data_IF_006557216313
#
_entry.id   IF_006557216313
#
_cell.length_a   1.000
_cell.length_b   1.000
_cell.length_c   1.000
_cell.angle_alpha   90.00
_cell.angle_beta   90.00
_cell.angle_gamma   90.00
#
_symmetry.space_group_name_H-M   'P 1'
#
loop_
_entity.id
_entity.type
_entity.pdbx_description
1 polymer ?
#
# COMPACT_ATOMS: atom_id res chain seq x y z
N UNK A 1 -18.64 -71.15 50.86
CA UNK A 1 -18.44 -70.68 52.02
C UNK A 1 -18.55 -69.07 51.54
N UNK A 2 -20.41 -68.48 51.66
CA UNK A 2 -20.76 -67.03 52.39
C UNK A 2 -20.11 -66.51 53.51
N UNK A 3 -18.69 -65.04 53.22
CA UNK A 3 -18.57 -64.16 53.76
C UNK A 3 -19.05 -62.99 53.64
N UNK A 4 -20.06 -62.54 54.28
CA UNK A 4 -20.68 -61.64 53.97
C UNK A 4 -20.01 -60.28 53.71
N UNK A 5 -21.25 -58.69 53.43
CA UNK A 5 -20.55 -57.82 53.32
C UNK A 5 -19.66 -57.14 54.66
N UNK A 6 -18.49 -56.61 53.66
CA UNK A 6 -17.81 -55.96 54.97
C UNK A 6 -18.41 -54.54 55.05
N UNK A 7 -18.19 -53.73 56.10
CA UNK A 7 -18.30 -52.38 56.62
C UNK A 7 -17.65 -51.49 55.42
N UNK A 8 -18.34 -50.42 55.09
CA UNK A 8 -18.12 -50.06 53.86
C UNK A 8 -17.35 -48.58 54.06
N UNK A 9 -17.01 -48.40 55.54
CA UNK A 9 -15.75 -47.54 56.44
C UNK A 9 -14.73 -48.42 56.12
N UNK A 10 -14.00 -49.43 56.37
CA UNK A 10 -13.25 -50.39 55.83
C UNK A 10 -12.66 -50.56 54.43
N UNK A 11 -13.73 -50.14 53.40
CA UNK A 11 -13.25 -50.49 52.14
C UNK A 11 -12.72 -49.67 52.03
N UNK A 12 -13.30 -48.18 52.14
CA UNK A 12 -12.92 -46.93 51.10
C UNK A 12 -11.66 -46.66 52.20
N UNK A 13 -11.41 -47.16 53.60
CA UNK A 13 -9.60 -46.57 54.10
C UNK A 13 -8.22 -47.42 53.62
N UNK A 14 -9.13 -48.42 52.21
CA UNK A 14 -7.41 -49.31 52.02
C UNK A 14 -7.31 -48.57 50.55
N UNK A 15 -7.83 -47.72 49.76
CA UNK A 15 -7.22 -47.28 48.28
C UNK A 15 -6.34 -45.81 49.00
N UNK A 16 -6.62 -45.54 50.91
CA UNK A 16 -5.55 -44.63 51.36
C UNK A 16 -4.43 -44.76 51.89
N UNK A 17 -4.36 -46.06 52.21
CA UNK A 17 -3.50 -46.61 52.60
C UNK A 17 -2.20 -47.20 52.02
N UNK A 18 -3.00 -47.45 50.70
CA UNK A 18 -1.86 -49.02 50.13
C UNK A 18 -0.32 -48.03 49.36
N UNK A 19 0.43 -48.91 49.34
CA UNK A 19 1.80 -47.92 49.31
C UNK A 19 1.67 -47.87 47.66
N UNK A 20 2.60 -46.48 47.82
CA UNK A 20 2.77 -45.87 46.67
C UNK A 20 2.59 -47.35 45.52
N UNK A 21 2.20 -46.89 44.14
CA UNK A 21 2.06 -48.24 43.55
C UNK A 21 3.67 -48.67 43.52
N UNK A 22 5.06 -48.18 42.91
CA UNK A 22 6.18 -48.54 42.81
C UNK A 22 6.78 -49.40 43.64
N UNK A 23 6.32 -49.44 44.54
CA UNK A 23 6.63 -50.19 46.08
C UNK A 23 5.65 -50.96 46.54
N UNK A 24 4.58 -51.21 45.89
CA UNK A 24 3.99 -52.21 45.84
C UNK A 24 4.56 -53.06 44.24
N UNK A 25 4.80 -52.80 43.66
CA UNK A 25 4.96 -53.38 42.63
C UNK A 25 6.37 -54.40 42.73
N UNK A 26 7.59 -53.61 43.35
CA UNK A 26 8.83 -53.99 44.06
C UNK A 26 8.35 -55.13 44.41
N UNK A 27 7.62 -55.16 45.51
CA UNK A 27 7.51 -56.18 46.85
C UNK A 27 6.34 -57.19 45.96
N UNK A 28 5.50 -57.35 45.06
CA UNK A 28 4.97 -58.56 44.38
C UNK A 28 5.40 -58.96 43.95
N UNK A 29 6.96 -58.74 42.80
CA UNK A 29 7.65 -59.32 42.19
C UNK A 29 8.58 -60.16 43.15
N UNK A 30 9.51 -59.28 44.33
CA UNK A 30 9.48 -60.19 45.81
C UNK A 30 9.08 -61.30 46.09
N UNK A 31 7.82 -61.05 46.13
CA UNK A 31 7.09 -62.27 46.51
C UNK A 31 6.26 -63.16 45.59
N UNK A 32 7.27 -62.97 44.34
CA UNK A 32 6.35 -63.87 43.48
C UNK A 32 4.78 -64.03 43.03
N UNK A 33 4.32 -62.63 42.94
CA UNK A 33 2.87 -62.61 42.58
C UNK A 33 2.71 -61.73 41.11
N UNK A 34 2.93 -62.55 40.23
CA UNK A 34 3.00 -62.40 39.21
C UNK A 34 1.39 -61.91 38.48
N UNK A 35 0.31 -62.56 38.74
CA UNK A 35 -0.50 -61.79 38.24
C UNK A 35 -1.01 -60.34 39.44
N UNK A 36 -0.77 -59.96 40.27
CA UNK A 36 -0.62 -58.98 41.14
C UNK A 36 0.39 -57.98 40.30
N UNK A 37 1.57 -58.30 39.99
CA UNK A 37 2.54 -57.37 39.84
C UNK A 37 2.56 -56.89 38.18
N UNK A 38 1.60 -58.14 37.18
CA UNK A 38 1.11 -57.46 35.87
C UNK A 38 0.21 -56.63 36.40
N UNK A 39 -0.58 -56.22 36.96
CA UNK A 39 -1.96 -55.31 37.34
C UNK A 39 -1.31 -54.02 37.68
N UNK A 40 -0.46 -54.30 38.74
CA UNK A 40 0.37 -52.62 39.35
C UNK A 40 1.27 -52.43 38.01
N UNK A 41 1.90 -53.16 36.95
CA UNK A 41 2.41 -52.65 36.01
C UNK A 41 1.72 -51.82 35.35
N UNK A 42 0.87 -51.98 34.45
CA UNK A 42 -0.23 -51.31 33.58
C UNK A 42 -0.65 -50.41 34.22
N UNK A 43 -1.36 -50.22 35.46
CA UNK A 43 -1.48 -48.86 36.27
C UNK A 43 -0.45 -48.33 36.02
N UNK A 44 0.87 -47.99 36.17
CA UNK A 44 2.16 -47.59 36.18
C UNK A 44 2.53 -47.30 35.04
N UNK A 45 2.13 -47.93 34.06
CA UNK A 45 2.15 -47.66 32.95
C UNK A 45 1.54 -46.64 32.13
N UNK A 46 0.24 -46.69 32.51
CA UNK A 46 -0.87 -45.84 32.03
C UNK A 46 -0.78 -44.52 32.83
N UNK A 47 -0.51 -44.17 34.02
CA UNK A 47 0.09 -42.88 34.64
C UNK A 47 0.98 -42.52 34.20
N UNK A 48 2.03 -42.96 33.95
CA UNK A 48 2.92 -42.75 32.87
C UNK A 48 2.56 -42.34 31.88
N UNK A 49 1.92 -42.96 31.17
CA UNK A 49 1.61 -42.23 29.63
C UNK A 49 0.68 -41.09 29.41
N UNK A 50 -0.33 -41.03 30.98
CA UNK A 50 -0.89 -39.93 31.32
C UNK A 50 0.09 -38.58 31.76
N UNK A 51 0.92 -39.09 32.55
CA UNK A 51 1.81 -37.53 32.99
C UNK A 51 2.44 -37.25 31.62
N UNK A 52 3.34 -38.22 31.01
CA UNK A 52 3.73 -37.69 29.65
C UNK A 52 2.75 -37.26 28.75
N UNK A 53 1.90 -37.60 28.21
CA UNK A 53 0.74 -36.83 27.35
C UNK A 53 0.83 -35.69 28.05
N UNK A 54 0.44 -35.02 29.19
CA UNK A 54 0.41 -33.66 30.16
C UNK A 54 1.42 -32.93 29.84
N UNK A 55 2.85 -33.33 29.86
CA UNK A 55 4.14 -32.63 29.97
C UNK A 55 4.76 -32.23 29.00
N UNK A 56 4.49 -33.69 27.66
CA UNK A 56 4.62 -33.05 26.23
C UNK A 56 3.74 -32.08 25.59
N UNK A 57 2.99 -31.39 26.16
CA UNK A 57 2.36 -30.59 25.48
C UNK A 57 2.75 -28.92 25.52
N UNK A 58 3.76 -28.79 24.84
CA UNK A 58 3.94 -27.36 24.70
C UNK A 58 3.11 -26.71 24.07
N UNK A 59 3.06 -24.87 24.54
CA UNK A 59 2.56 -23.73 24.01
C UNK A 59 2.94 -23.39 22.91
N UNK A 60 3.47 -23.19 21.58
CA UNK A 60 3.79 -22.97 20.81
C UNK A 60 3.30 -21.87 20.02
N UNK A 61 3.80 -20.89 19.68
CA UNK A 61 3.09 -19.44 18.96
C UNK A 61 2.71 -20.17 17.12
N UNK A 62 1.78 -20.02 16.83
CA UNK A 62 1.41 -20.10 15.62
C UNK A 62 0.95 -19.16 14.81
N UNK A 63 1.30 -18.69 13.62
CA UNK A 63 0.19 -17.82 13.13
C UNK A 63 -0.92 -18.58 12.29
N UNK A 64 -2.27 -17.43 12.55
CA UNK A 64 -3.25 -17.97 11.69
C UNK A 64 -3.97 -17.03 10.46
N UNK A 65 -4.20 -17.65 9.87
CA UNK A 65 -4.80 -16.28 8.91
C UNK A 65 -6.42 -16.49 9.22
N UNK A 66 -6.89 -15.58 9.36
CA UNK A 66 -8.46 -15.70 9.61
C UNK A 66 -9.27 -14.06 8.61
N UNK A 67 -10.61 -14.36 8.38
CA UNK A 67 -11.16 -13.86 7.47
C UNK A 67 -12.16 -12.25 8.76
N UNK A 68 -11.71 -11.08 8.30
CA UNK A 68 -12.48 -10.11 9.03
C UNK A 68 -12.51 -9.03 8.67
N UNK A 69 -13.60 -8.47 8.91
CA UNK A 69 -14.05 -6.89 8.61
C UNK A 69 -13.40 -6.13 9.17
N UNK A 70 -12.54 -5.11 8.30
CA UNK A 70 -11.52 -4.19 8.21
C UNK A 70 -12.16 -2.84 7.52
N UNK A 71 -11.85 -2.22 9.36
CA UNK A 71 -12.69 -0.91 8.05
C UNK A 71 -11.52 0.06 8.53
N UNK A 72 -11.87 0.75 6.85
CA UNK A 72 -11.28 2.15 6.57
C UNK A 72 -11.24 2.87 7.28
N UNK A 73 -9.88 3.65 7.41
CA UNK A 73 -9.47 5.42 7.94
C UNK A 73 -10.41 6.66 7.18
N UNK A 74 -10.05 6.42 5.82
CA UNK A 74 -10.55 6.95 4.79
C UNK A 74 -10.91 6.39 3.33
N UNK A 75 -11.99 7.18 3.05
CA UNK A 75 -12.68 6.87 1.69
C UNK A 75 -12.34 7.84 0.45
N UNK A 76 -11.92 7.48 -0.77
CA UNK A 76 -12.05 8.48 -1.92
C UNK A 76 -13.13 8.91 -1.83
N UNK A 77 -13.29 10.36 -2.22
CA UNK A 77 -14.62 11.21 -2.55
C UNK A 77 -13.91 12.53 -3.39
N UNK A 78 -14.05 12.77 -4.23
CA UNK A 78 -13.44 13.75 -5.09
C UNK A 78 -14.75 15.19 -4.45
N UNK A 79 -15.60 14.99 -3.77
CA UNK A 79 -16.07 16.16 -3.48
C UNK A 79 -15.22 17.06 -2.10
N UNK A 80 -14.11 15.96 -1.70
CA UNK A 80 -13.60 17.21 -1.13
C UNK A 80 -12.60 17.96 -1.60
N UNK A 81 -11.56 17.52 -2.90
CA UNK A 81 -11.47 18.39 -3.68
C UNK A 81 -11.76 19.47 -3.40
N UNK A 82 -12.86 19.90 -3.90
CA UNK A 82 -13.80 20.93 -4.86
C UNK A 82 -13.82 21.72 -3.57
N UNK A 83 -13.39 21.28 -2.17
CA UNK A 83 -13.62 22.10 -1.12
C UNK A 83 -12.62 23.32 -0.77
N UNK A 84 -11.17 23.00 -1.59
CA UNK A 84 -10.39 23.38 -1.07
C UNK A 84 -9.57 23.91 -2.32
N UNK A 85 -10.57 23.37 -3.72
CA UNK A 85 -10.25 24.18 -5.03
C UNK A 85 -11.10 24.84 -4.93
N UNK A 86 -10.83 26.53 -4.57
CA UNK A 86 -12.11 27.23 -5.36
C UNK A 86 -11.99 27.79 -7.10
N UNK A 87 -12.70 27.01 -7.66
CA UNK A 87 -13.26 27.48 -8.98
C UNK A 87 -13.03 29.12 -8.62
N UNK A 88 -12.35 29.54 -10.35
CA UNK A 88 -12.20 31.06 -10.33
C UNK A 88 -13.00 31.47 -11.18
N UNK A 89 -14.26 32.53 -11.55
CA UNK A 89 -15.53 32.96 -11.84
C UNK A 89 -14.42 32.91 -13.46
N UNK A 90 -15.50 32.35 -14.04
CA UNK A 90 -14.86 32.60 -15.78
C UNK A 90 -15.33 33.51 -16.46
N UNK A 91 -16.19 34.38 -15.87
CA UNK A 91 -16.36 36.07 -16.12
C UNK A 91 -15.50 36.81 -15.79
N UNK A 92 -14.58 36.47 -14.95
CA UNK A 92 -13.57 37.26 -14.49
C UNK A 92 -12.43 37.03 -14.85
N UNK A 93 -12.40 35.73 -16.37
CA UNK A 93 -11.31 35.70 -17.54
C UNK A 93 -11.52 36.81 -18.64
N UNK A 94 -11.99 37.89 -18.13
CA UNK A 94 -12.49 38.53 -19.13
C UNK A 94 -11.68 39.63 -20.11
N UNK A 95 -11.44 38.81 -21.38
CA UNK A 95 -10.23 39.57 -22.61
C UNK A 95 -9.15 39.72 -21.70
N UNK A 96 -8.52 38.63 -21.44
CA UNK A 96 -6.97 38.73 -21.32
C UNK A 96 -6.29 38.34 -22.96
N UNK A 97 -6.83 39.41 -23.65
CA UNK A 97 -5.99 39.15 -25.13
C UNK A 97 -4.50 39.93 -25.13
N UNK A 98 -4.54 41.01 -23.65
CA UNK A 98 -3.09 41.46 -23.68
C UNK A 98 -2.42 41.51 -22.68
N UNK A 99 -2.51 40.87 -21.81
CA UNK A 99 -1.48 40.36 -20.46
C UNK A 99 -1.33 39.63 -19.43
N UNK A 100 0.13 38.74 -20.50
CA UNK A 100 0.84 37.63 -19.85
C UNK A 100 -0.21 36.59 -18.89
N UNK A 101 -0.78 35.25 -19.92
CA UNK A 101 -0.66 34.01 -19.60
C UNK A 101 -0.73 33.45 -18.38
N UNK A 102 -1.02 34.21 -16.87
CA UNK A 102 -0.57 33.61 -15.83
C UNK A 102 -2.00 33.54 -15.20
N UNK A 103 -2.91 33.41 -15.90
CA UNK A 103 -4.50 33.53 -15.35
C UNK A 103 -4.68 31.33 -14.87
N UNK A 104 -4.91 31.04 -13.97
CA UNK A 104 -5.01 29.57 -13.57
C UNK A 104 -6.64 29.73 -13.26
N UNK A 105 -6.94 28.68 -13.43
CA UNK A 105 -8.58 28.40 -13.48
C UNK A 105 -9.01 27.76 -11.97
N UNK A 106 -8.06 27.48 -11.20
CA UNK A 106 -8.21 27.07 -9.99
C UNK A 106 -7.20 28.15 -9.07
N UNK A 107 -7.35 28.35 -7.86
CA UNK A 107 -7.16 28.67 -6.08
C UNK A 107 -6.63 26.86 -5.73
N UNK A 108 -5.29 26.77 -5.73
CA UNK A 108 -5.17 25.31 -5.41
C UNK A 108 -3.82 25.82 -4.36
N UNK A 109 -3.98 25.72 -3.22
CA UNK A 109 -3.45 25.54 -2.02
C UNK A 109 -1.49 25.16 -2.77
N UNK A 110 -0.36 25.21 -1.95
CA UNK A 110 0.62 25.06 -2.22
C UNK A 110 1.01 23.49 -1.85
N UNK A 111 0.82 23.62 -0.63
CA UNK A 111 0.80 22.36 0.18
C UNK A 111 1.06 21.18 -0.33
N UNK A 112 1.09 21.04 -1.16
CA UNK A 112 1.14 19.21 -2.02
C UNK A 112 2.74 19.06 -2.88
N UNK A 113 2.86 20.80 -3.02
CA UNK A 113 4.10 20.65 -3.67
C UNK A 113 5.51 20.50 -2.47
N UNK A 114 5.10 21.12 -1.65
CA UNK A 114 6.05 20.97 -0.59
C UNK A 114 5.74 19.72 0.28
N UNK A 115 4.82 18.98 0.33
CA UNK A 115 4.66 17.55 0.70
C UNK A 115 5.93 16.95 -0.56
N UNK A 116 5.58 17.04 -1.49
CA UNK A 116 6.32 16.52 -2.63
C UNK A 116 8.37 16.64 -2.43
N UNK A 117 8.32 18.34 -2.40
CA UNK A 117 9.64 18.39 -1.95
C UNK A 117 10.13 17.46 -0.54
N UNK A 118 9.47 17.24 0.84
CA UNK A 118 10.05 17.36 1.83
C UNK A 118 9.82 15.55 1.33
N UNK A 119 9.53 14.76 0.75
CA UNK A 119 9.39 13.86 0.39
C UNK A 119 10.60 13.37 -0.40
N UNK A 120 11.10 14.06 -1.56
CA UNK A 120 11.98 13.74 -2.30
C UNK A 120 13.54 13.66 -1.10
N UNK A 121 13.24 14.64 0.03
CA UNK A 121 14.58 15.13 0.80
C UNK A 121 14.27 13.64 1.68
N UNK A 122 13.69 12.66 1.52
CA UNK A 122 13.87 11.52 2.70
C UNK A 122 12.75 11.65 3.66
N UNK A 123 12.01 13.05 3.98
CA UNK A 123 11.18 13.08 4.73
C UNK A 123 9.90 11.59 5.09
N UNK A 124 10.44 10.63 5.83
CA UNK A 124 9.49 9.35 5.49
C UNK A 124 7.75 9.59 5.78
N UNK A 125 7.09 10.48 4.95
CA UNK A 125 5.59 11.02 5.04
C UNK A 125 4.76 9.45 4.44
N UNK A 126 5.74 8.64 3.84
CA UNK A 126 5.27 7.61 3.30
C UNK A 126 4.63 6.41 3.84
N UNK A 127 4.32 6.66 5.18
CA UNK A 127 3.80 5.54 6.52
C UNK A 127 2.29 5.67 6.38
N UNK A 128 2.12 7.01 5.45
CA UNK A 128 0.67 7.25 5.52
C UNK A 128 -0.43 6.94 4.56
N UNK A 129 -0.24 6.97 3.61
CA UNK A 129 -1.19 7.47 2.65
C UNK A 129 -0.64 6.84 0.89
N UNK A 130 0.74 7.05 1.04
CA UNK A 130 1.50 6.79 -0.53
C UNK A 130 2.40 5.94 -0.58
N UNK A 131 2.67 5.05 -1.67
CA UNK A 131 4.06 4.70 -2.14
C UNK A 131 4.20 4.23 -3.48
N UNK A 132 5.81 4.51 -4.04
CA UNK A 132 6.31 4.25 -5.11
C UNK A 132 5.19 5.27 -6.73
N UNK A 133 4.85 6.24 -5.18
CA UNK A 133 4.01 8.11 -6.43
C UNK A 133 2.28 7.16 -6.38
N UNK A 134 2.16 5.94 -5.74
CA UNK A 134 0.35 5.89 -5.56
C UNK A 134 -0.09 6.36 -4.49
N UNK A 135 -1.38 6.48 -4.11
CA UNK A 135 -2.53 6.98 -3.25
C UNK A 135 -2.86 6.29 -2.76
N UNK A 136 -3.37 5.66 -1.73
CA UNK A 136 -4.61 4.74 -1.57
C UNK A 136 -5.00 5.06 -0.14
N UNK A 137 -6.01 4.20 -0.05
CA UNK A 137 -7.11 4.28 1.12
C UNK A 137 -6.05 3.44 2.02
N UNK A 138 -6.41 3.80 3.57
CA UNK A 138 -5.66 3.20 4.44
C UNK A 138 -6.49 2.51 5.63
N UNK A 139 -6.09 1.25 5.95
CA UNK A 139 -6.35 0.65 6.99
C UNK A 139 -6.92 1.32 8.22
N UNK A 140 -7.98 1.41 9.22
CA UNK A 140 -8.13 1.99 10.73
C UNK A 140 -7.76 0.64 10.93
N UNK A 141 -6.64 0.65 11.94
CA UNK A 141 -6.14 -0.57 13.12
C UNK A 141 -7.18 -0.37 14.37
N UNK A 142 -8.42 -1.37 14.53
CA UNK A 142 -8.97 -1.46 16.11
C UNK A 142 -7.90 -1.59 16.64
N UNK A 143 -8.01 -1.41 18.09
CA UNK A 143 -7.36 -1.44 19.42
C UNK A 143 -7.72 -2.40 19.51
N UNK A 144 -8.86 -3.50 19.51
CA UNK A 144 -9.34 -4.60 19.74
C UNK A 144 -8.63 -5.56 19.34
N UNK A 145 -7.43 -5.63 18.41
CA UNK A 145 -6.59 -6.67 17.71
C UNK A 145 -5.84 -7.06 17.97
N UNK A 146 -5.34 -7.77 19.45
CA UNK A 146 -4.49 -7.95 20.27
C UNK A 146 -3.99 -9.03 19.32
N UNK A 147 -2.90 -9.27 19.05
CA UNK A 147 -1.70 -10.46 19.02
C UNK A 147 -2.28 -10.34 17.03
N UNK A 148 -3.07 -9.13 16.12
CA UNK A 148 -2.31 -9.18 14.32
C UNK A 148 -1.45 -8.78 14.80
N UNK A 149 -0.79 -9.66 13.65
CA UNK A 149 0.93 -9.41 13.08
C UNK A 149 0.75 -8.50 11.80
N UNK A 150 -0.24 -9.04 11.00
CA UNK A 150 -0.48 -8.74 9.03
C UNK A 150 -1.65 -8.63 8.92
N UNK A 151 -2.63 -7.17 8.56
CA UNK A 151 -3.88 -7.15 7.73
C UNK A 151 -3.61 -6.81 6.14
N UNK A 152 -4.46 -7.53 5.65
CA UNK A 152 -4.41 -7.19 4.36
C UNK A 152 -6.51 -6.90 3.71
N UNK A 153 -5.86 -6.34 2.75
CA UNK A 153 -7.47 -5.92 2.60
C UNK A 153 -7.45 -4.91 0.63
N UNK A 154 -8.35 -5.58 0.07
CA UNK A 154 -8.53 -4.55 -1.28
C UNK A 154 -8.82 -3.31 -0.70
N UNK A 155 -7.79 -2.11 -1.70
CA UNK A 155 -8.07 -0.33 -1.51
C UNK A 155 -8.18 -0.42 -2.65
N UNK A 156 -9.34 0.82 -2.54
CA UNK A 156 -9.09 1.60 -4.07
C UNK A 156 -7.93 2.55 -3.66
N UNK A 157 -7.07 2.65 -4.75
CA UNK A 157 -5.95 3.27 -5.42
C UNK A 157 -5.99 4.33 -6.05
N UNK A 158 -5.46 5.23 -6.36
CA UNK A 158 -5.19 6.12 -7.38
C UNK A 158 -3.87 6.20 -7.86
N UNK A 159 -4.40 6.21 -9.15
CA UNK A 159 -2.84 5.90 -10.38
C UNK A 159 -2.79 6.69 -11.12
N UNK A 160 -1.87 7.50 -10.88
CA UNK A 160 -1.68 8.60 -11.65
C UNK A 160 -1.03 8.16 -13.25
N UNK A 161 -1.39 8.69 -14.11
CA UNK A 161 -1.09 8.37 -15.80
C UNK A 161 -1.00 9.22 -16.41
N UNK A 162 1.05 9.63 -16.70
CA UNK A 162 0.87 10.82 -17.01
C UNK A 162 2.07 10.10 -18.58
N UNK A 163 1.38 10.77 -19.29
CA UNK A 163 2.28 10.53 -20.90
C UNK A 163 3.03 11.75 -21.14
N UNK A 164 4.02 11.56 -21.38
CA UNK A 164 4.90 12.36 -21.85
C UNK A 164 5.33 11.87 -23.15
N UNK A 165 5.50 12.79 -23.88
CA UNK A 165 6.38 12.72 -25.28
C UNK A 165 7.44 13.40 -26.10
N UNK A 166 8.18 13.02 -26.55
CA UNK A 166 9.23 14.20 -26.91
C UNK A 166 8.51 15.35 -28.27
N UNK A 167 8.98 16.47 -28.11
CA UNK A 167 8.54 17.65 -28.91
C UNK A 167 9.79 18.03 -29.35
N UNK A 168 10.23 18.73 -30.48
CA UNK A 168 10.90 18.97 -31.65
C UNK A 168 10.69 20.90 -31.72
N UNK A 169 11.16 22.23 -31.39
CA UNK A 169 11.06 23.21 -31.58
C UNK A 169 11.85 23.71 -33.22
N UNK A 170 11.05 24.09 -33.82
CA UNK A 170 11.69 24.65 -35.10
C UNK A 170 11.33 26.56 -34.59
N UNK A 171 12.64 27.07 -35.87
CA UNK A 171 12.80 28.24 -35.09
C UNK A 171 12.82 29.22 -36.32
N UNK A 172 12.41 30.14 -36.57
CA UNK A 172 12.44 31.31 -37.50
C UNK A 172 13.52 31.70 -38.23
N UNK A 173 14.33 31.50 -39.26
CA UNK A 173 15.07 32.16 -40.16
C UNK A 173 16.21 33.08 -39.14
N UNK A 174 16.98 32.37 -38.44
CA UNK A 174 18.01 32.97 -37.56
C UNK A 174 17.47 33.72 -36.58
N UNK A 175 16.20 33.59 -36.36
CA UNK A 175 15.77 34.05 -35.07
C UNK A 175 15.55 33.43 -34.30
N UNK A 176 15.83 33.85 -32.27
CA UNK A 176 15.78 32.66 -31.40
C UNK A 176 14.62 33.15 -31.53
N UNK A 177 13.01 33.28 -31.82
CA UNK A 177 11.86 32.94 -31.60
C UNK A 177 11.36 32.00 -32.16
N UNK A 178 10.57 31.01 -31.28
CA UNK A 178 10.04 29.84 -31.95
C UNK A 178 8.93 29.81 -32.59
N UNK A 179 9.08 29.25 -33.72
CA UNK A 179 7.51 29.34 -34.53
C UNK A 179 6.35 27.99 -34.01
N UNK A 180 7.06 26.91 -34.35
CA UNK A 180 6.58 26.06 -33.52
C UNK A 180 7.21 24.50 -32.69
N UNK A 181 6.00 24.04 -32.27
CA UNK A 181 6.60 22.89 -31.58
C UNK A 181 5.60 21.33 -31.80
N UNK A 182 6.33 20.47 -32.31
CA UNK A 182 5.48 19.46 -33.35
C UNK A 182 5.89 18.21 -32.29
N UNK A 183 5.41 17.53 -31.86
CA UNK A 183 5.51 16.04 -31.16
C UNK A 183 4.51 15.10 -32.41
N UNK A 184 4.73 13.45 -31.72
CA UNK A 184 4.08 12.38 -32.52
C UNK A 184 2.63 12.64 -32.47
N UNK A 185 2.02 13.24 -31.84
CA UNK A 185 0.60 13.85 -31.69
C UNK A 185 0.05 14.73 -31.42
N UNK A 186 0.65 15.97 -31.18
CA UNK A 186 0.60 17.21 -31.39
C UNK A 186 1.25 18.41 -31.65
N UNK A 187 0.43 19.61 -32.10
CA UNK A 187 1.35 20.64 -33.04
C UNK A 187 0.77 21.72 -32.67
N UNK A 188 2.10 23.03 -32.60
CA UNK A 188 1.62 23.55 -31.43
C UNK A 188 2.11 24.46 -32.31
N UNK A 189 1.49 25.97 -33.12
CA UNK A 189 1.93 26.66 -34.14
C UNK A 189 2.27 28.15 -32.65
N UNK A 190 3.24 28.33 -32.13
CA UNK A 190 3.21 29.04 -31.65
C UNK A 190 3.99 30.48 -32.06
N UNK A 191 3.50 31.70 -31.72
CA UNK A 191 4.28 32.95 -31.46
C UNK A 191 4.67 33.14 -29.70
N UNK A 192 5.95 32.86 -29.41
CA UNK A 192 6.76 33.16 -28.61
C UNK A 192 7.95 34.13 -28.67
N UNK A 193 7.29 34.76 -27.51
CA UNK A 193 8.49 35.63 -27.45
C UNK A 193 9.43 34.86 -26.21
N UNK A 194 10.44 34.44 -26.67
CA UNK A 194 11.40 34.32 -25.37
C UNK A 194 11.33 35.14 -24.22
N UNK A 195 10.82 35.50 -22.86
CA UNK A 195 11.12 35.96 -22.36
C UNK A 195 12.53 36.69 -22.04
N UNK A 196 12.58 38.43 -22.48
CA UNK A 196 13.40 39.07 -22.78
C UNK A 196 14.99 38.75 -21.92
N UNK A 197 15.62 38.01 -22.83
CA UNK A 197 16.81 37.54 -22.80
C UNK A 197 17.69 38.42 -21.53
N UNK A 198 17.34 37.53 -20.08
CA UNK A 198 17.46 38.31 -18.82
C UNK A 198 19.10 38.85 -19.54
N UNK A 199 19.34 40.65 -19.54
CA UNK A 199 20.15 41.22 -19.28
C UNK A 199 21.66 40.92 -18.78
N UNK A 200 21.18 40.17 -17.30
CA UNK A 200 21.85 39.67 -16.32
C UNK A 200 23.04 38.27 -16.90
N UNK A 201 22.69 37.51 -18.10
CA UNK A 201 23.21 36.70 -19.16
C UNK A 201 24.81 37.20 -19.34
N UNK A 202 25.74 37.56 -18.93
CA UNK A 202 26.86 38.39 -19.56
C UNK A 202 27.71 37.36 -19.96
N UNK A 203 28.80 38.41 -20.65
CA UNK A 203 29.03 37.89 -22.29
C UNK A 203 30.08 36.50 -22.36
N UNK A 204 30.25 35.43 -21.63
CA UNK A 204 31.05 34.12 -21.58
C UNK A 204 30.58 32.91 -21.09
N UNK A 205 29.22 33.02 -20.57
CA UNK A 205 28.18 31.67 -20.30
C UNK A 205 27.32 31.15 -21.23
N UNK A 206 27.43 29.79 -20.92
CA UNK A 206 26.24 29.10 -21.53
C UNK A 206 24.68 29.69 -20.44
N UNK A 207 23.91 29.97 -21.06
CA UNK A 207 22.72 30.35 -20.72
C UNK A 207 21.68 28.94 -20.39
N UNK A 208 20.25 29.71 -19.84
CA UNK A 208 19.35 28.36 -19.67
C UNK A 208 18.21 28.93 -19.21
N UNK A 209 17.23 28.93 -20.09
CA UNK A 209 16.06 29.48 -20.40
C UNK A 209 14.58 27.99 -19.92
N UNK A 210 13.92 28.29 -19.67
CA UNK A 210 12.86 27.36 -19.95
C UNK A 210 11.45 27.91 -19.15
N UNK A 211 10.50 27.16 -19.84
CA UNK A 211 9.01 27.26 -19.39
C UNK A 211 8.24 26.39 -19.42
N UNK A 212 7.19 26.47 -19.05
CA UNK A 212 5.88 25.42 -19.04
C UNK A 212 5.12 25.96 -19.44
N UNK A 213 3.93 25.88 -20.69
CA UNK A 213 2.67 26.47 -21.09
C UNK A 213 1.91 25.50 -20.96
N UNK A 214 0.62 25.44 -21.24
CA UNK A 214 -0.50 24.67 -21.75
C UNK A 214 -0.77 24.57 -23.11
N UNK A 215 -1.21 23.62 -23.87
CA UNK A 215 -0.41 22.83 -24.67
C UNK A 215 -2.14 22.55 -25.20
N UNK A 216 -2.87 23.26 -26.03
CA UNK A 216 -4.04 22.46 -26.41
C UNK A 216 -3.97 21.42 -27.88
N UNK A 217 -4.25 20.17 -28.25
CA UNK A 217 -3.78 19.49 -29.02
C UNK A 217 -4.56 18.90 -29.43
N UNK A 218 -5.78 19.60 -29.59
CA UNK A 218 -7.35 19.16 -30.23
C UNK A 218 -7.39 19.61 -31.90
N UNK A 219 -7.22 19.07 -32.32
CA UNK A 219 -7.46 19.04 -34.17
C UNK A 219 -8.21 20.03 -33.98
N UNK A 220 -8.46 21.17 -34.22
CA UNK A 220 -9.98 21.95 -34.87
C UNK A 220 -9.61 21.97 -36.46
N UNK A 221 -9.38 20.85 -36.87
CA UNK A 221 -9.35 20.97 -38.59
C UNK A 221 -8.60 20.97 -38.81
N UNK A 222 -7.96 20.38 -40.07
CA UNK A 222 -6.91 19.92 -40.64
C UNK A 222 -5.91 21.21 -40.83
N UNK A 223 -6.25 22.29 -40.59
CA UNK A 223 -5.56 23.22 -41.32
C UNK A 223 -5.29 24.91 -40.51
N UNK A 224 -6.09 24.34 -39.15
CA UNK A 224 -5.63 25.42 -37.87
C UNK A 224 -4.57 24.69 -37.08
N UNK A 225 -4.04 25.74 -36.35
CA UNK A 225 -2.98 25.43 -35.20
C UNK A 225 -4.18 25.40 -34.09
N UNK A 226 -3.45 24.18 -33.08
CA UNK A 226 -4.15 23.83 -31.84
C UNK A 226 -4.16 26.18 -31.12
N UNK A 227 -4.64 26.53 -30.64
CA UNK A 227 -4.72 27.49 -29.48
C UNK A 227 -3.57 27.45 -28.68
N UNK A 228 -2.91 28.18 -28.13
CA UNK A 228 -2.17 28.07 -26.68
C UNK A 228 -3.01 28.43 -25.35
N UNK A 229 -3.78 29.21 -25.87
CA UNK A 229 -5.34 29.43 -25.16
C UNK A 229 -6.55 28.90 -24.78
N UNK A 230 -6.74 28.41 -23.47
CA UNK A 230 -7.81 28.01 -23.13
C UNK A 230 -8.96 28.86 -23.10
N UNK A 231 -9.98 29.28 -23.94
CA UNK A 231 -11.10 30.05 -23.94
C UNK A 231 -12.14 29.65 -22.75
N UNK A 232 -12.01 28.05 -22.93
CA UNK A 232 -12.70 27.55 -22.03
C UNK A 232 -12.64 26.27 -21.49
N UNK A 233 -12.38 25.91 -20.49
CA UNK A 233 -12.25 24.59 -19.77
C UNK A 233 -13.28 23.71 -19.68
N UNK A 234 -14.65 24.37 -19.86
CA UNK A 234 -15.83 23.32 -19.96
C UNK A 234 -15.99 22.61 -21.30
N UNK A 235 -15.04 22.51 -21.76
CA UNK A 235 -15.15 20.98 -23.19
C UNK A 235 -14.45 20.03 -22.90
N UNK A 236 -15.29 18.95 -22.58
CA UNK A 236 -14.69 17.32 -22.53
C UNK A 236 -14.08 16.71 -23.17
N UNK A 237 -14.42 17.40 -24.75
CA UNK A 237 -13.40 17.03 -26.12
C UNK A 237 -11.92 17.61 -25.88
N UNK A 238 -11.52 18.34 -25.15
CA UNK A 238 -9.93 18.89 -26.00
C UNK A 238 -8.74 18.12 -25.00
N UNK A 239 -8.54 18.00 -25.73
CA UNK A 239 -6.76 16.97 -25.37
C UNK A 239 -5.70 18.31 -24.35
N UNK A 240 -5.98 18.40 -23.78
CA UNK A 240 -5.24 19.44 -22.83
C UNK A 240 -4.16 18.65 -22.46
N UNK A 241 -2.50 19.47 -22.84
CA UNK A 241 -1.42 19.60 -22.13
C UNK A 241 -0.37 20.42 -21.54
N UNK A 242 0.52 19.57 -21.24
CA UNK A 242 1.67 20.38 -20.77
C UNK A 242 2.88 20.13 -21.61
N UNK A 243 3.23 21.33 -22.59
CA UNK A 243 4.46 21.36 -23.27
C UNK A 243 5.60 22.25 -22.08
N UNK A 244 6.48 21.57 -22.02
CA UNK A 244 7.71 21.77 -21.26
C UNK A 244 9.10 21.83 -22.18
N UNK A 245 9.70 22.87 -22.45
CA UNK A 245 10.31 23.48 -23.21
C UNK A 245 11.95 24.32 -22.07
N UNK A 246 12.86 23.86 -22.63
CA UNK A 246 14.48 24.56 -22.16
C UNK A 246 15.20 24.96 -23.44
N UNK A 247 15.48 25.86 -23.40
CA UNK A 247 16.41 26.77 -24.09
C UNK A 247 17.90 27.02 -23.76
N UNK A 248 19.05 26.11 -24.52
CA UNK A 248 20.04 26.77 -24.02
C UNK A 248 21.16 27.64 -25.09
N UNK A 249 21.63 28.65 -24.84
CA UNK A 249 22.17 29.73 -25.50
C UNK A 249 23.23 30.01 -25.17
N UNK A 250 24.13 31.05 -26.33
CA UNK A 250 25.09 31.52 -25.82
C UNK A 250 25.17 32.94 -26.15
N UNK A 251 25.62 34.05 -25.96
CA UNK A 251 25.64 35.74 -26.41
C UNK A 251 26.90 35.94 -26.87
N UNK A 252 26.62 35.82 -28.07
CA UNK A 252 28.25 36.41 -28.95
C UNK A 252 28.09 37.69 -29.17
N UNK A 253 29.03 38.37 -29.55
CA UNK A 253 29.06 39.59 -30.32
C UNK A 253 28.65 39.76 -31.65
N UNK A 254 28.18 38.60 -32.61
CA UNK A 254 27.30 38.49 -33.58
C UNK A 254 26.05 38.21 -33.11
N UNK A 255 25.46 37.97 -32.18
CA UNK A 255 23.85 37.97 -31.36
C UNK A 255 24.27 36.43 -30.53
N UNK A 256 22.86 36.22 -30.56
CA UNK A 256 22.51 34.93 -30.05
C UNK A 256 22.89 33.59 -30.33
N UNK A 257 23.51 33.01 -29.90
CA UNK A 257 23.86 31.39 -30.73
C UNK A 257 22.78 30.63 -30.11
N UNK A 258 21.80 29.35 -30.52
CA UNK A 258 20.91 28.39 -30.19
C UNK A 258 21.79 27.47 -29.88
N UNK A 259 21.68 26.75 -28.52
CA UNK A 259 22.93 25.31 -28.40
C UNK A 259 21.87 24.08 -28.52
N UNK A 260 20.93 24.45 -27.99
CA UNK A 260 20.14 23.21 -27.38
C UNK A 260 18.69 23.69 -27.01
N UNK A 261 18.11 22.63 -27.14
CA UNK A 261 16.12 23.29 -27.14
C UNK A 261 15.13 22.19 -27.16
N UNK A 262 16.00 21.20 -25.73
CA UNK A 262 14.63 20.29 -25.78
C UNK A 262 12.99 20.67 -25.73
N UNK A 263 12.26 20.04 -25.60
CA UNK A 263 11.03 19.97 -25.81
C UNK A 263 10.39 18.64 -25.31
N UNK A 264 9.03 18.81 -24.46
CA UNK A 264 8.42 17.15 -24.55
C UNK A 264 6.93 18.04 -23.85
N UNK A 265 5.99 17.15 -24.52
CA UNK A 265 4.71 18.03 -24.14
C UNK A 265 4.03 16.18 -22.82
N UNK A 266 3.38 16.89 -22.15
CA UNK A 266 3.01 15.86 -20.87
C UNK A 266 1.64 15.92 -20.83
N UNK A 267 0.77 14.73 -21.17
CA UNK A 267 -0.42 14.39 -20.76
C UNK A 267 -0.87 14.43 -19.75
N UNK A 268 -1.63 14.96 -18.38
CA UNK A 268 -1.89 14.37 -17.20
C UNK A 268 -3.33 13.57 -17.12
N UNK A 269 -3.23 12.47 -16.74
CA UNK A 269 -3.97 11.66 -16.16
C UNK A 269 -4.22 10.82 -14.99
N UNK A 270 -5.36 9.84 -14.96
CA UNK A 270 -5.74 9.22 -13.81
C UNK A 270 -5.92 8.02 -14.06
N UNK A 271 -5.89 7.10 -12.83
CA UNK A 271 -7.03 5.89 -13.02
C UNK A 271 -7.08 5.79 -11.53
N UNK A 272 -8.55 4.78 -11.05
CA UNK A 272 -8.49 4.34 -10.04
C UNK A 272 -8.50 2.94 -10.25
N UNK A 273 -7.79 1.98 -9.11
CA UNK A 273 -7.72 1.02 -9.43
C UNK A 273 -7.61 -0.39 -8.18
N UNK A 274 -8.14 -1.14 -8.32
CA UNK A 274 -8.46 -1.96 -7.11
C UNK A 274 -6.54 -2.25 -6.59
N UNK A 275 -6.08 -2.48 -5.46
CA UNK A 275 -5.17 -3.04 -5.39
C UNK A 275 -4.60 -3.68 -3.83
N UNK A 276 -4.10 -4.73 -3.93
CA UNK A 276 -4.17 -5.75 -2.39
C UNK A 276 -2.82 -5.09 -1.66
N UNK A 277 -3.65 -4.30 -0.64
CA UNK A 277 -2.99 -3.81 0.35
C UNK A 277 -2.43 -4.74 1.59
N UNK A 278 -1.01 -4.87 2.03
CA UNK A 278 -0.84 -5.82 3.03
C UNK A 278 -0.08 -5.25 4.18
N UNK A 279 -0.14 -4.53 5.25
CA UNK A 279 -0.19 -3.78 6.10
C UNK A 279 0.89 -5.04 7.36
N UNK A 280 1.64 -4.48 7.99
CA UNK A 280 2.87 -5.66 8.61
C UNK A 280 2.80 -4.86 9.78
N UNK A 281 2.00 -4.85 10.82
CA UNK A 281 1.93 -3.89 12.27
C UNK A 281 3.02 -4.44 12.63
N UNK A 282 3.90 -5.66 12.70
CA UNK A 282 5.03 -5.91 13.54
C UNK A 282 5.88 -4.76 12.94
N UNK A 283 6.17 -4.78 11.86
CA UNK A 283 7.33 -4.20 11.29
C UNK A 283 7.24 -2.47 11.00
N UNK A 284 5.63 -1.96 11.35
CA UNK A 284 4.97 -0.95 10.61
C UNK A 284 5.46 -0.72 9.01
N UNK A 285 5.35 -1.96 8.35
CA UNK A 285 5.30 -1.75 7.04
C UNK A 285 3.83 -2.12 6.01
N UNK A 286 3.94 -1.19 4.52
CA UNK A 286 2.51 -1.02 3.93
C UNK A 286 3.45 -2.04 2.61
N UNK A 287 2.81 -2.69 2.15
CA UNK A 287 3.12 -3.26 0.64
C UNK A 287 1.72 -3.12 0.04
N UNK A 288 1.85 -2.18 -1.17
CA UNK A 288 0.91 -2.21 -2.23
C UNK A 288 1.29 -2.86 -3.36
N UNK A 289 0.24 -4.22 -4.26
CA UNK A 289 0.47 -5.00 -4.99
C UNK A 289 -0.84 -4.50 -6.25
N UNK A 290 -0.46 -4.26 -6.83
CA UNK A 290 -1.30 -3.73 -8.51
C UNK A 290 -1.75 -5.01 -9.06
N UNK A 291 -2.87 -5.77 -9.62
CA UNK A 291 -2.87 -6.84 -10.75
C UNK A 291 -2.37 -6.37 -11.77
N UNK A 292 -1.99 -7.35 -12.36
CA UNK A 292 -0.95 -7.40 -13.72
C UNK A 292 -1.94 -6.65 -14.78
N UNK A 293 -3.29 -6.68 -14.65
CA UNK A 293 -3.56 -5.99 -16.10
C UNK A 293 -4.74 -4.96 -15.42
N UNK A 294 -4.64 -3.80 -16.20
CA UNK A 294 -5.45 -2.79 -16.15
C UNK A 294 -6.98 -3.22 -16.05
N UNK A 295 -7.61 -3.97 -15.05
CA UNK A 295 -9.03 -4.65 -15.26
C UNK A 295 -10.37 -3.80 -15.17
N UNK A 296 -9.83 -1.96 -14.68
CA UNK A 296 -10.88 -0.96 -15.28
C UNK A 296 -10.38 0.33 -15.29
N UNK A 297 -10.81 0.87 -16.21
CA UNK A 297 -10.29 2.54 -15.85
C UNK A 297 -11.65 3.23 -15.43
N UNK A 298 -11.55 3.01 -13.94
CA UNK A 298 -12.55 3.53 -13.24
C UNK A 298 -11.88 5.36 -12.92
N UNK A 299 -12.60 5.98 -12.82
CA UNK A 299 -12.55 7.64 -12.60
C UNK A 299 -13.75 8.10 -11.80
N UNK A 300 -13.40 9.05 -11.13
CA UNK A 300 -13.96 9.76 -10.40
C UNK A 300 -15.46 10.56 -11.49
N UNK A 301 -16.19 10.49 -11.13
CA UNK A 301 -17.40 11.26 -12.03
C UNK A 301 -17.08 12.70 -12.36
N UNK A 302 -16.95 13.67 -11.60
CA UNK A 302 -16.38 14.74 -11.14
C UNK A 302 -15.23 15.25 -10.94
N UNK A 303 -13.77 14.42 -11.56
CA UNK A 303 -12.78 15.29 -11.82
C UNK A 303 -12.16 14.31 -13.31
N UNK A 304 -11.56 15.30 -14.00
CA UNK A 304 -11.42 14.86 -15.66
C UNK A 304 -9.68 14.97 -15.32
N UNK A 305 -9.14 14.31 -15.85
CA UNK A 305 -7.33 14.40 -16.39
C UNK A 305 -7.23 15.80 -16.85
N UNK A 306 -7.86 16.48 -17.15
CA UNK A 306 -7.91 17.73 -17.73
C UNK A 306 -8.40 18.80 -16.26
N UNK A 307 -8.96 18.41 -15.57
CA UNK A 307 -9.10 19.36 -14.14
C UNK A 307 -7.88 19.15 -13.53
N UNK A 308 -7.41 17.68 -12.74
CA UNK A 308 -6.16 17.43 -12.37
C UNK A 308 -5.25 17.85 -12.78
N UNK A 309 -4.74 18.06 -14.27
CA UNK A 309 -3.79 18.90 -14.50
C UNK A 309 -3.86 20.30 -14.48
N UNK A 310 -5.15 21.37 -14.50
CA UNK A 310 -5.01 22.23 -14.58
C UNK A 310 -5.03 22.68 -13.01
N UNK A 311 -5.35 21.72 -11.92
CA UNK A 311 -4.90 21.84 -10.40
C UNK A 311 -3.00 22.05 -10.55
N UNK A 312 -2.78 21.15 -11.17
CA UNK A 312 -1.57 20.60 -11.30
C UNK A 312 -0.62 22.12 -11.63
N UNK A 313 -1.16 23.06 -12.39
CA UNK A 313 -0.95 23.81 -13.20
C UNK A 313 -0.86 24.81 -12.33
N UNK A 314 -2.04 24.94 -11.68
CA UNK A 314 -2.73 26.58 -10.32
C UNK A 314 -1.14 26.19 -9.40
N UNK A 315 -1.32 25.04 -8.91
CA UNK A 315 -0.72 24.93 -7.36
C UNK A 315 1.27 25.02 -7.91
N UNK A 316 1.45 24.66 -9.07
CA UNK A 316 2.53 25.36 -9.40
C UNK A 316 3.23 26.51 -9.75
N UNK A 317 1.87 27.04 -10.25
CA UNK A 317 1.97 28.76 -10.65
C UNK A 317 2.07 29.70 -9.44
N UNK A 318 1.36 28.93 -8.23
CA UNK A 318 1.21 29.72 -6.74
C UNK A 318 2.22 29.91 -6.22
N UNK A 319 3.37 28.45 -6.17
CA UNK A 319 4.87 28.61 -5.64
C UNK A 319 6.07 29.80 -6.41
N UNK A 320 5.64 30.05 -7.65
CA UNK A 320 6.12 30.53 -8.32
C UNK A 320 6.60 32.42 -7.75
N UNK A 321 5.46 32.87 -7.21
CA UNK A 321 5.70 34.09 -6.35
C UNK A 321 5.95 33.85 -5.12
N UNK A 322 5.89 32.26 -4.55
CA UNK A 322 6.30 33.07 -2.90
C UNK A 322 7.82 32.91 -3.05
N UNK A 323 8.60 31.92 -3.71
CA UNK A 323 10.08 31.92 -3.67
C UNK A 323 11.13 33.03 -4.19
N UNK A 324 10.32 33.83 -5.03
CA UNK A 324 11.46 35.00 -5.63
C UNK A 324 10.50 36.48 -5.71
N UNK A 325 10.29 37.86 -5.54
CA UNK A 325 9.10 38.51 -6.06
C UNK A 325 9.74 39.02 -6.96
N UNK A 326 10.96 38.71 -7.49
CA UNK A 326 11.74 39.49 -8.38
C UNK A 326 11.33 38.75 -9.94
N UNK A 327 11.11 37.74 -9.46
CA UNK A 327 10.39 36.54 -10.98
C UNK A 327 8.62 36.91 -10.87
N UNK A 328 8.15 37.70 -10.10
CA UNK A 328 6.56 38.15 -10.20
C UNK A 328 6.39 38.13 -11.76
N UNK A 329 5.97 37.68 -12.55
CA UNK A 329 6.38 37.98 -14.19
C UNK A 329 6.62 36.99 -15.32
N UNK A 330 7.42 36.29 -14.66
CA UNK A 330 8.15 35.41 -15.72
C UNK A 330 7.44 33.67 -15.56
N UNK A 331 6.40 33.29 -16.11
CA UNK A 331 5.55 32.28 -15.53
C UNK A 331 6.86 31.12 -15.15
N UNK A 332 6.06 30.21 -14.12
CA UNK A 332 5.89 29.09 -14.02
C UNK A 332 7.74 28.09 -13.93
N UNK A 333 7.77 28.85 -12.85
CA UNK A 333 9.52 28.23 -12.96
C UNK A 333 9.93 27.22 -12.06
N UNK A 334 8.89 26.63 -11.33
CA UNK A 334 9.19 26.22 -10.05
C UNK A 334 9.43 24.48 -10.26
N UNK A 335 8.77 23.55 -11.69
CA UNK A 335 8.98 22.70 -12.12
C UNK A 335 10.33 22.04 -12.47
N UNK A 336 11.39 22.88 -12.93
CA UNK A 336 12.93 22.24 -13.85
C UNK A 336 13.49 22.14 -12.60
N UNK A 337 13.34 23.04 -10.95
CA UNK A 337 14.16 22.42 -9.98
C UNK A 337 13.72 21.17 -9.05
N UNK A 338 12.14 21.01 -9.54
CA UNK A 338 11.68 19.84 -8.75
C UNK A 338 11.80 18.73 -9.59
N UNK A 339 12.00 18.72 -11.05
CA UNK A 339 12.53 17.90 -12.26
C UNK A 339 14.26 17.62 -11.98
N UNK A 340 14.69 18.21 -11.83
CA UNK A 340 16.04 17.82 -11.00
C UNK A 340 15.99 17.19 -9.83
N UNK A 341 15.09 17.82 -8.56
CA UNK A 341 15.17 17.59 -7.28
C UNK A 341 14.50 15.63 -6.99
N UNK A 342 13.53 15.73 -7.78
CA UNK A 342 12.75 14.45 -8.19
C UNK A 342 13.73 12.95 -8.55
N UNK A 343 14.86 12.77 -9.15
CA UNK A 343 15.36 11.90 -9.64
C UNK A 343 17.11 11.34 -9.77
N UNK A 344 17.49 13.09 -9.42
CA UNK A 344 19.02 13.21 -9.45
C UNK A 344 19.68 13.91 -8.14
N UNK A 345 19.87 13.06 -7.22
CA UNK A 345 20.51 13.69 -6.12
C UNK A 345 22.20 14.38 -6.53
N UNK A 346 22.30 15.83 -7.09
CA UNK A 346 23.69 15.91 -7.71
C UNK A 346 24.00 16.07 -9.27
N UNK A 347 22.82 16.46 -9.69
CA UNK A 347 23.25 17.22 -11.27
C UNK A 347 22.26 18.42 -11.47
N UNK A 348 23.10 19.13 -11.93
CA UNK A 348 22.82 20.25 -12.88
C UNK A 348 21.65 20.20 -13.95
N UNK A 349 20.59 21.69 -13.78
CA UNK A 349 20.31 21.62 -14.73
C UNK A 349 20.12 21.33 -16.24
N UNK A 350 21.56 21.01 -16.77
CA UNK A 350 22.33 20.82 -17.74
C UNK A 350 21.98 19.64 -18.46
N UNK A 351 21.65 18.23 -17.26
CA UNK A 351 21.10 16.90 -17.80
C UNK A 351 19.63 16.98 -18.41
N UNK A 352 19.14 17.90 -18.25
CA UNK A 352 17.45 18.32 -18.82
C UNK A 352 17.38 18.52 -20.28
N UNK A 353 18.98 19.02 -20.78
CA UNK A 353 19.30 19.82 -21.95
C UNK A 353 18.86 18.26 -23.09
N UNK A 354 18.78 16.84 -22.48
CA UNK A 354 18.51 15.63 -22.98
C UNK A 354 16.98 15.90 -22.53
N UNK A 355 16.64 15.72 -23.98
CA UNK A 355 14.65 15.27 -24.46
C UNK A 355 14.97 14.13 -23.71
N UNK A 356 15.14 13.44 -23.87
CA UNK A 356 14.80 12.06 -23.00
C UNK A 356 14.52 11.81 -21.13
N UNK A 357 15.76 12.68 -20.82
CA UNK A 357 15.90 12.87 -19.19
C UNK A 357 14.69 13.63 -18.95
N UNK A 358 14.60 15.04 -19.52
CA UNK A 358 13.30 15.78 -19.57
C UNK A 358 12.25 15.27 -19.31
N UNK A 359 11.86 14.34 -20.53
CA UNK A 359 10.81 13.68 -20.37
C UNK A 359 10.50 12.68 -19.44
N UNK A 360 11.20 11.87 -18.68
CA UNK A 360 11.68 11.09 -17.79
C UNK A 360 11.19 11.61 -16.34
N UNK A 361 11.91 12.69 -16.44
CA UNK A 361 11.82 13.09 -15.06
C UNK A 361 10.29 14.42 -15.01
N UNK A 362 9.91 15.13 -15.79
CA UNK A 362 8.59 15.83 -15.94
C UNK A 362 7.48 14.71 -15.79
N UNK A 363 7.67 13.35 -15.98
CA UNK A 363 6.74 12.37 -15.85
C UNK A 363 6.56 11.97 -14.90
N UNK A 364 7.88 11.80 -13.70
CA UNK A 364 7.73 11.51 -12.68
C UNK A 364 7.61 12.58 -11.48
N UNK A 365 7.39 13.94 -12.15
CA UNK A 365 7.64 15.20 -10.71
C UNK A 365 5.89 14.48 -11.10
N UNK A 366 4.95 15.18 -12.32
CA UNK A 366 3.41 14.89 -12.56
C UNK A 366 2.96 13.92 -11.66
N UNK A 367 3.19 12.87 -12.22
CA UNK A 367 2.99 11.54 -11.13
C UNK A 367 3.13 11.74 -9.77
N UNK A 368 4.17 12.60 -9.52
CA UNK A 368 4.66 12.69 -7.86
C UNK A 368 3.72 13.61 -7.42
N UNK A 369 3.53 14.76 -7.87
CA UNK A 369 2.66 15.78 -7.34
C UNK A 369 1.03 15.38 -7.30
N UNK A 370 0.33 14.93 -8.58
CA UNK A 370 -0.74 14.38 -8.66
C UNK A 370 -0.97 13.68 -7.24
N UNK A 371 -0.15 12.33 -7.11
CA UNK A 371 -0.21 11.56 -5.94
C UNK A 371 -0.37 12.53 -4.74
N UNK A 372 0.34 13.34 -4.58
CA UNK A 372 0.37 14.32 -3.11
C UNK A 372 -0.62 14.85 -3.14
N UNK A 373 -0.91 15.56 -4.33
CA UNK A 373 -2.50 16.38 -4.49
C UNK A 373 -4.01 15.22 -4.40
N UNK A 374 -3.70 14.35 -4.58
CA UNK A 374 -4.62 13.26 -4.42
C UNK A 374 -4.92 13.14 -2.95
N UNK A 375 -3.44 12.45 -2.52
CA UNK A 375 -3.17 11.88 -0.98
C UNK A 375 -3.58 13.03 0.05
N UNK A 376 -3.63 14.46 -0.03
CA UNK A 376 -3.98 15.52 0.62
C UNK A 376 -5.59 15.86 0.67
N UNK A 377 -6.38 15.63 -0.31
CA UNK A 377 -7.20 16.63 -1.37
C UNK A 377 -8.44 15.65 -0.80
N UNK A 378 -8.08 14.59 -1.77
CA UNK A 378 -9.56 13.35 -1.95
C UNK A 378 -9.97 11.70 -0.59
N UNK A 379 -8.86 11.76 0.33
CA UNK A 379 -9.59 10.82 1.33
C UNK A 379 -10.88 12.11 2.27
N UNK A 380 -11.65 11.36 2.30
CA UNK A 380 -12.37 11.62 3.41
C UNK A 380 -12.94 10.65 4.81
N UNK A 381 -13.14 10.66 5.84
CA UNK A 381 -12.80 10.24 7.09
C UNK A 381 -14.22 9.32 6.39
N UNK A 382 -14.20 7.84 6.47
CA UNK A 382 -15.10 6.39 5.85
C UNK A 382 -15.35 5.78 7.30
N UNK A 383 -16.38 5.12 7.42
CA UNK A 383 -16.63 3.91 8.27
C UNK A 383 -16.84 2.61 7.51
N UNK A 384 -16.67 2.91 6.45
CA UNK A 384 -16.99 1.78 5.40
C UNK A 384 -15.75 0.27 6.10
N UNK A 385 -16.55 -0.89 5.85
CA UNK A 385 -15.91 -2.10 6.29
C UNK A 385 -15.75 -2.98 4.81
N UNK A 386 -15.17 -3.64 4.86
CA UNK A 386 -14.46 -4.67 3.95
C UNK A 386 -14.15 -5.91 4.59
N UNK A 387 -14.10 -7.69 3.79
CA UNK A 387 -13.85 -8.71 4.39
C UNK A 387 -12.43 -8.25 3.65
N UNK A 388 -11.59 -8.66 4.69
CA UNK A 388 -10.08 -8.91 4.66
C UNK A 388 -9.40 -9.97 5.08
N UNK A 389 -8.13 -10.25 5.18
CA UNK A 389 -7.54 -11.12 5.86
C UNK A 389 -6.77 -10.60 6.84
N UNK A 390 -6.43 -10.95 8.35
CA UNK A 390 -5.50 -10.60 9.19
C UNK A 390 -5.03 -11.84 9.50
N UNK A 391 -4.04 -11.90 9.74
CA UNK A 391 -3.16 -12.80 10.51
C UNK A 391 -2.35 -12.51 11.95
N UNK A 392 -3.07 -13.43 12.29
CA UNK A 392 -2.70 -13.36 14.10
C UNK A 392 -1.82 -14.61 14.78
N UNK A 393 -0.97 -14.35 15.62
CA UNK A 393 -0.52 -15.59 16.67
C UNK A 393 -0.88 -15.51 17.41
N UNK A 394 -1.63 -17.05 17.64
CA UNK A 394 -1.89 -17.70 18.68
C UNK A 394 -1.37 -18.80 19.25
N UNK A 395 -1.23 -18.82 20.91
CA UNK A 395 -0.95 -19.85 21.66
C UNK A 395 -1.97 -21.30 21.13
N UNK A 396 -1.07 -22.39 20.34
CA UNK A 396 -2.06 -23.66 20.60
C UNK A 396 -1.20 -24.68 20.86
N UNK A 397 -1.21 -25.56 22.04
CA UNK A 397 -0.99 -26.18 22.04
C UNK A 397 -0.36 -27.62 21.32
N UNK A 398 1.00 -28.14 20.75
CA UNK A 398 1.54 -28.61 19.79
C UNK A 398 1.56 -29.91 20.32
N UNK A 399 1.36 -31.42 20.40
CA UNK A 399 1.88 -32.57 20.64
C UNK A 399 3.27 -32.21 19.94
N UNK A 400 4.20 -32.98 20.87
CA UNK A 400 5.94 -32.92 20.13
C UNK A 400 5.62 -34.54 19.80
N UNK A 401 6.65 -34.50 18.78
CA UNK A 401 7.03 -35.81 18.10
C UNK A 401 7.01 -37.38 19.45
N UNK A 402 8.03 -36.65 20.48
CA UNK A 402 8.55 -37.68 21.56
C UNK A 402 7.41 -38.09 22.26
N UNK A 403 6.17 -37.01 22.68
CA UNK A 403 5.27 -37.23 23.44
C UNK A 403 4.31 -38.18 22.42
N UNK A 404 3.88 -38.39 21.65
CA UNK A 404 3.05 -39.23 20.39
C UNK A 404 3.94 -40.29 20.43
N UNK A 405 5.30 -40.68 20.98
CA UNK A 405 5.66 -42.10 20.27
C UNK A 405 6.32 -42.46 21.68
N UNK A 406 6.13 -42.05 23.26
CA UNK A 406 5.50 -42.14 24.42
C UNK A 406 4.12 -42.97 24.73
N UNK A 407 3.11 -42.37 24.05
CA UNK A 407 1.99 -42.67 23.45
C UNK A 407 1.54 -43.73 22.93
N UNK A 408 2.29 -43.65 21.99
CA UNK A 408 2.40 -45.05 20.85
C UNK A 408 2.98 -46.38 21.72
N UNK A 409 4.03 -46.12 22.56
CA UNK A 409 4.89 -47.56 22.80
C UNK A 409 4.54 -47.64 24.15
N UNK A 410 3.15 -46.82 24.87
CA UNK A 410 2.90 -47.41 25.87
C UNK A 410 1.45 -48.26 25.71
N UNK A 411 0.64 -47.66 24.61
CA UNK A 411 -0.32 -48.90 23.85
C UNK A 411 -0.06 -49.77 23.50
N UNK A 412 1.11 -50.07 23.10
CA UNK A 412 1.66 -50.78 21.91
C UNK A 412 2.07 -52.07 23.51
N UNK A 413 2.27 -51.36 24.21
CA UNK A 413 2.81 -52.24 25.37
C UNK A 413 1.62 -53.08 26.35
N UNK A 414 0.57 -52.52 26.55
CA UNK A 414 -0.23 -52.77 27.70
C UNK A 414 -1.35 -53.92 27.02
N UNK A 415 -0.97 -53.91 25.85
CA UNK A 415 -1.96 -55.32 25.29
C UNK A 415 -1.43 -56.43 25.57
N UNK A 416 0.23 -56.23 25.18
CA UNK A 416 1.19 -57.36 25.80
C UNK A 416 1.13 -58.25 26.99
N UNK A 417 0.58 -57.66 28.17
CA UNK A 417 0.71 -57.80 29.51
C UNK A 417 -0.69 -58.04 30.18
N UNK A 418 -1.77 -57.87 29.36
CA UNK A 418 -3.12 -58.05 29.56
C UNK A 418 -3.27 -59.72 29.36
N UNK A 419 -3.09 -60.26 30.34
CA UNK A 419 -3.35 -61.74 30.43
C UNK A 419 -4.71 -62.28 29.79
N UNK A 420 -4.34 -62.80 28.79
CA UNK A 420 -6.43 -63.15 28.43
C UNK A 420 -6.72 -64.24 29.87
N UNK A 421 -7.92 -63.18 30.59
CA UNK A 421 -8.61 -63.94 31.70
C UNK A 421 -9.13 -65.35 31.23
N UNK A 422 -9.06 -66.16 30.83
CA UNK A 422 -9.78 -67.26 29.59
C UNK A 422 -9.74 -68.54 30.78
N UNK A 423 -9.24 -68.43 32.14
CA UNK A 423 -8.94 -69.86 32.50
C UNK A 423 -9.78 -69.49 34.35
N UNK A 424 -10.66 -68.20 34.26
CA UNK A 424 -11.06 -68.45 35.69
C UNK A 424 -12.76 -68.42 35.53
N UNK A 425 -12.97 -69.24 34.14
CA UNK A 425 -14.63 -68.79 33.89
C UNK A 425 -15.29 -70.70 33.80
N UNK A 426 -15.21 -71.44 35.01
CA UNK A 426 -15.74 -73.03 35.14
C UNK A 426 -15.92 -72.89 36.64
N UNK A 427 -16.92 -72.50 37.16
CA UNK A 427 -17.76 -73.02 38.16
C UNK A 427 -18.56 -72.05 39.04
N UNK A 428 -19.33 -71.58 38.56
CA UNK A 428 -20.49 -71.29 39.64
C UNK A 428 -21.53 -72.23 39.41
N UNK A 429 -22.10 -73.10 40.21
CA UNK A 429 -23.09 -74.08 40.12
C UNK A 429 -24.71 -73.22 40.29
N UNK A 430 -25.98 -73.08 39.25
CA UNK A 430 -26.74 -72.90 39.09
C UNK A 430 -27.72 -73.10 40.65
N UNK A 431 -27.64 -71.68 41.36
CA UNK A 431 -28.89 -72.03 42.53
C UNK A 431 -29.95 -70.64 42.51
N UNK A 432 -31.08 -71.36 41.59
CA UNK A 432 -32.28 -71.18 42.10
C UNK A 432 -32.79 -69.53 42.31
N UNK A 433 -33.42 -68.42 41.21
CA UNK A 433 -34.22 -67.86 41.45
C UNK A 433 -34.79 -67.26 42.38
N UNK A 434 -35.23 -66.43 42.65
CA UNK A 434 -36.00 -64.99 43.34
C UNK A 434 -36.29 -64.01 42.21
N UNK A 435 -37.82 -63.71 42.19
CA UNK A 435 -38.03 -62.28 41.43
C UNK A 435 -38.38 -61.31 42.37
N UNK A 436 -37.33 -60.36 42.34
CA UNK A 436 -37.80 -58.83 42.40
C UNK A 436 -38.66 -58.24 42.64
N UNK A 437 -39.77 -57.80 42.93
CA UNK A 437 -40.93 -57.13 42.44
C UNK A 437 -39.83 -55.58 42.51
N UNK A 438 -40.96 -54.22 41.34
CA UNK A 438 -40.68 -53.20 41.28
C UNK A 438 -41.20 -52.58 42.76
N UNK A 439 -40.54 -51.37 42.85
CA UNK A 439 -41.02 -50.53 43.88
C UNK A 439 -39.89 -49.01 43.47
N UNK A 440 -40.98 -47.89 43.09
CA UNK A 440 -40.95 -46.74 42.80
C UNK A 440 -39.16 -45.78 44.13
#
# INVERSE_FOLDING_TARGET
MHKGATDSSKSVLLDYISPIPPISLYRSILNRHWAVACSLLDFVILKGVMVASSLFLIATPVELSDQRQISFRAAFNEFNLWKFVESRDPSNWGTIENNYDHGTAYNVPSNPIYSYIARLNGANQDLNRTQNGLTFQTLKVDEQLENVTSLSAVVTTFVPNVTCERADIEFHNNSTTPVSIHSSSCFLESDFDIPWFDSQCQASGVCLQYDIRRANCTRVNNDKPASPFLTYLNQTTQDLRFSLRMVSYKNTSSGLTLLKSPATICKVDYNLQQAKLVQDLSQNRVSLTLPDALVSNSRFQNLTGIELGEMLFAALNGITGDIDPNFAGVGVISILPLMVFAKWIGRSLQTLLEQENMSRAAKAVFEGLASQLAQQFIPVPSQQTEEGSCVHVATRLRVQPPSLWVMFAGFVVLPNYSIPDTTLRTSIPSSTKKPWVNCL
#
